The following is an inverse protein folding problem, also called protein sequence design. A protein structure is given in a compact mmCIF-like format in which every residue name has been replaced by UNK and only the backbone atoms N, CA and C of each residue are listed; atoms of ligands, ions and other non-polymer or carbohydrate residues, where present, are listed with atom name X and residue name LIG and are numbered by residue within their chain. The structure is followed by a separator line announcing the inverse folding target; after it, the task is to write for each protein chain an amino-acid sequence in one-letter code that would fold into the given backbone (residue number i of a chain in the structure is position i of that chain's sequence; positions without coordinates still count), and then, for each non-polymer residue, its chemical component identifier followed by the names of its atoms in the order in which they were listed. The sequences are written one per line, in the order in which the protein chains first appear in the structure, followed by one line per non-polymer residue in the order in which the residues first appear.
data_IF_197081742180
#
_entry.id   IF_197081742180
#
_cell.length_a   1.000
_cell.length_b   1.000
_cell.length_c   1.000
_cell.angle_alpha   90.00
_cell.angle_beta   90.00
_cell.angle_gamma   90.00
#
_symmetry.space_group_name_H-M   'P 1'
#
loop_
_entity.id
_entity.type
_entity.pdbx_description
1 polymer ?
#
# COMPACT_ATOMS: atom_id res chain seq x y z
N UNK A 1 16.43 9.86 -33.69
CA UNK A 1 16.03 8.52 -33.10
C UNK A 1 15.80 8.83 -31.49
N UNK A 2 15.17 8.31 -30.86
CA UNK A 2 14.96 8.48 -29.36
C UNK A 2 15.11 7.06 -29.03
N UNK A 3 16.50 6.66 -28.13
CA UNK A 3 16.88 5.69 -27.35
C UNK A 3 15.91 5.33 -26.48
N UNK A 4 15.21 4.52 -26.13
CA UNK A 4 14.39 4.20 -24.83
C UNK A 4 15.14 3.11 -23.93
N UNK A 5 15.45 3.51 -23.48
CA UNK A 5 15.71 2.79 -22.12
C UNK A 5 14.82 2.38 -21.13
N UNK A 6 14.74 1.23 -21.16
CA UNK A 6 12.95 0.66 -20.55
C UNK A 6 13.59 -0.77 -19.04
N UNK A 7 14.97 -0.37 -18.86
CA UNK A 7 15.10 -1.50 -17.70
C UNK A 7 16.84 -1.28 -17.14
N UNK A 8 16.45 -0.40 -15.72
CA UNK A 8 17.91 -0.55 -15.00
C UNK A 8 17.88 -1.36 -14.01
N UNK A 9 18.98 -2.24 -13.63
CA UNK A 9 19.32 -2.39 -12.37
C UNK A 9 20.37 -1.96 -11.64
N UNK A 10 20.58 -1.84 -10.34
CA UNK A 10 22.14 -1.06 -9.40
C UNK A 10 21.46 -1.94 -8.62
N UNK A 11 22.74 -3.04 -8.46
CA UNK A 11 22.79 -3.74 -7.66
C UNK A 11 24.25 -3.44 -6.63
N UNK A 12 24.62 -3.83 -5.09
CA UNK A 12 25.71 -3.94 -4.42
C UNK A 12 26.16 -5.44 -4.20
N UNK A 13 25.62 -6.23 -4.72
CA UNK A 13 25.91 -7.42 -4.71
C UNK A 13 26.51 -7.75 -5.73
N UNK A 14 27.55 -8.79 -5.47
CA UNK A 14 28.08 -9.40 -6.83
C UNK A 14 27.23 -10.57 -7.53
N UNK A 15 26.96 -10.50 -8.80
CA UNK A 15 26.30 -11.08 -9.46
C UNK A 15 27.27 -11.85 -10.26
N UNK A 16 26.74 -13.16 -9.97
CA UNK A 16 27.45 -14.26 -10.29
C UNK A 16 27.16 -14.79 -11.97
N UNK A 17 27.73 -15.49 -12.90
CA UNK A 17 27.41 -15.91 -14.09
C UNK A 17 26.11 -16.62 -14.10
N UNK A 18 25.70 -17.15 -13.06
CA UNK A 18 23.86 -17.68 -13.55
C UNK A 18 23.08 -16.91 -13.31
N UNK A 19 23.49 -15.82 -12.18
CA UNK A 19 22.47 -15.00 -12.01
C UNK A 19 22.57 -13.31 -12.72
N UNK A 20 23.72 -13.94 -13.59
CA UNK A 20 23.60 -12.70 -14.65
C UNK A 20 22.53 -13.55 -16.19
N UNK A 21 23.13 -14.92 -15.91
CA UNK A 21 22.70 -15.53 -17.19
C UNK A 21 20.51 -15.25 -16.90
N UNK A 22 20.37 -15.47 -15.77
CA UNK A 22 19.50 -15.40 -15.57
C UNK A 22 19.04 -14.36 -15.92
N UNK A 23 19.04 -13.19 -15.36
CA UNK A 23 18.52 -11.86 -15.18
C UNK A 23 18.62 -11.47 -17.13
N UNK A 24 19.58 -12.21 -17.81
CA UNK A 24 19.49 -11.64 -19.55
C UNK A 24 18.49 -12.74 -19.91
N UNK A 25 17.86 -13.87 -19.48
CA UNK A 25 16.99 -14.89 -20.10
C UNK A 25 15.92 -14.59 -19.63
N UNK A 26 15.62 -13.67 -18.29
CA UNK A 26 14.26 -13.97 -17.69
C UNK A 26 13.29 -12.58 -18.58
N UNK A 27 12.46 -12.94 -18.90
CA UNK A 27 11.70 -12.31 -19.74
C UNK A 27 10.51 -11.58 -18.61
N UNK A 28 11.54 -11.17 -17.50
CA UNK A 28 10.50 -10.02 -16.44
C UNK A 28 11.42 -9.03 -16.18
N UNK A 29 10.38 -7.78 -16.36
CA UNK A 29 11.23 -6.42 -15.45
C UNK A 29 11.87 -6.45 -14.44
N UNK A 30 12.79 -6.24 -14.31
CA UNK A 30 13.82 -6.34 -12.84
C UNK A 30 12.48 -6.05 -11.47
N UNK A 31 12.58 -6.90 -10.57
CA UNK A 31 12.13 -6.91 -9.26
C UNK A 31 10.78 -7.86 -9.41
N UNK A 32 10.24 -8.16 -10.43
CA UNK A 32 9.12 -9.13 -11.06
C UNK A 32 9.38 -10.73 -11.35
N UNK A 33 8.64 -11.28 -11.11
CA UNK A 33 8.83 -13.19 -10.75
C UNK A 33 8.76 -13.17 -12.79
N UNK A 34 9.16 -14.10 -13.30
CA UNK A 34 8.79 -13.91 -14.69
C UNK A 34 7.18 -13.99 -14.80
N UNK A 35 7.08 -13.70 -16.15
CA UNK A 35 4.89 -13.57 -16.64
C UNK A 35 4.76 -14.88 -16.95
N UNK A 36 3.62 -15.23 -16.05
CA UNK A 36 2.50 -16.76 -16.03
C UNK A 36 1.96 -16.60 -16.93
N UNK A 37 0.82 -17.46 -17.08
CA UNK A 37 -0.45 -17.33 -18.06
C UNK A 37 -1.68 -17.10 -16.88
N UNK A 38 -1.87 -15.85 -17.26
CA UNK A 38 -3.12 -15.35 -15.75
C UNK A 38 -4.29 -16.33 -16.60
N UNK A 39 -4.30 -17.39 -15.14
CA UNK A 39 -5.68 -18.04 -15.19
C UNK A 39 -6.92 -17.39 -14.28
N UNK A 40 -8.08 -17.89 -13.89
CA UNK A 40 -8.74 -17.56 -13.24
C UNK A 40 -8.60 -18.31 -11.77
N UNK A 41 -8.37 -17.49 -10.87
CA UNK A 41 -7.89 -18.65 -9.70
C UNK A 41 -7.65 -17.18 -8.60
N UNK A 42 -6.96 -17.43 -7.46
CA UNK A 42 -6.44 -16.57 -6.21
C UNK A 42 -5.23 -16.44 -6.19
N UNK A 43 -4.26 -15.07 -6.25
CA UNK A 43 -2.84 -14.84 -6.30
C UNK A 43 -2.34 -13.87 -5.09
N UNK A 44 -1.47 -14.25 -4.89
CA UNK A 44 -0.39 -13.90 -3.49
C UNK A 44 0.36 -13.33 -4.26
N UNK A 45 0.37 -12.00 -4.46
CA UNK A 45 1.21 -10.88 -4.92
C UNK A 45 1.71 -9.30 -4.05
N UNK A 46 2.68 -9.07 -3.86
CA UNK A 46 2.53 -7.31 -3.52
C UNK A 46 2.65 -6.75 -4.76
N UNK A 47 3.10 -6.20 -5.70
CA UNK A 47 2.81 -5.70 -6.97
C UNK A 47 2.94 -6.40 -8.32
N UNK A 48 1.83 -6.31 -9.04
CA UNK A 48 1.41 -7.18 -10.56
C UNK A 48 1.83 -6.58 -11.74
N UNK A 49 2.16 -7.12 -12.81
CA UNK A 49 1.78 -6.62 -14.10
C UNK A 49 1.42 -7.78 -15.07
N UNK A 50 0.61 -6.86 -15.63
CA UNK A 50 0.00 -7.38 -16.96
C UNK A 50 0.56 -7.28 -18.07
N UNK A 51 0.73 -8.88 -18.71
CA UNK A 51 1.18 -8.63 -20.35
C UNK A 51 -0.06 -9.02 -21.63
N UNK A 52 -0.20 -8.39 -22.51
CA UNK A 52 -0.93 -9.09 -23.48
C UNK A 52 0.39 -9.08 -24.54
N UNK A 53 0.39 -10.44 -25.02
CA UNK A 53 1.13 -10.95 -26.74
C UNK A 53 -0.04 -10.99 -27.54
N UNK A 54 0.38 -10.44 -28.55
CA UNK A 54 -0.59 -11.34 -29.83
C UNK A 54 0.54 -11.71 -30.98
N UNK A 55 0.02 -12.82 -31.21
CA UNK A 55 1.00 -13.66 -32.38
C UNK A 55 0.10 -13.48 -33.79
N UNK A 56 0.22 -12.32 -34.79
CA UNK A 56 -0.52 -12.92 -35.99
C UNK A 56 0.22 -13.97 -37.12
N UNK A 57 -0.45 -14.62 -37.47
CA UNK A 57 -0.38 -15.96 -37.92
C UNK A 57 -0.88 -15.26 -39.66
N UNK A 58 -1.03 -14.15 -39.99
CA UNK A 58 -1.73 -13.92 -41.33
C UNK A 58 -1.11 -12.40 -41.63
N UNK A 59 -0.85 -11.77 -42.67
CA UNK A 59 -0.95 -10.42 -42.74
C UNK A 59 -1.43 -9.24 -42.57
N UNK A 60 -2.36 -9.70 -41.67
CA UNK A 60 -3.52 -9.07 -41.10
C UNK A 60 -2.96 -8.31 -39.80
N UNK A 61 -2.97 -7.06 -39.24
CA UNK A 61 -3.32 -6.31 -38.06
C UNK A 61 -4.03 -6.86 -37.33
N UNK A 62 -3.83 -7.20 -36.60
CA UNK A 62 -4.58 -7.71 -35.05
C UNK A 62 -4.55 -6.19 -34.20
N UNK A 63 -5.39 -5.74 -33.75
CA UNK A 63 -5.80 -4.70 -33.28
C UNK A 63 -7.05 -4.77 -31.65
N UNK A 64 -6.28 -4.47 -30.68
CA UNK A 64 -7.24 -4.36 -29.44
C UNK A 64 -7.62 -3.44 -29.29
N UNK A 65 -8.99 -2.85 -29.68
CA UNK A 65 -9.66 -1.79 -29.50
C UNK A 65 -9.70 -1.12 -27.82
N UNK A 66 -9.94 -2.51 -26.60
CA UNK A 66 -9.93 -2.28 -25.71
C UNK A 66 -9.75 -3.54 -24.55
N UNK A 67 -8.57 -3.16 -23.86
CA UNK A 67 -8.49 -4.67 -22.55
C UNK A 67 -9.06 -3.73 -21.19
N UNK A 68 -9.40 -4.67 -20.42
CA UNK A 68 -9.95 -4.44 -18.88
C UNK A 68 -9.93 -5.89 -18.32
N UNK A 69 -8.71 -5.53 -17.37
CA UNK A 69 -8.50 -6.29 -15.76
C UNK A 69 -8.93 -5.70 -14.82
N UNK A 70 -9.76 -6.76 -14.20
CA UNK A 70 -10.21 -6.33 -12.76
C UNK A 70 -9.84 -7.56 -11.91
N UNK A 71 -9.65 -7.05 -10.96
CA UNK A 71 -8.49 -7.85 -9.28
C UNK A 71 -9.26 -7.72 -8.26
N UNK A 72 -10.02 -7.99 -8.05
CA UNK A 72 -10.75 -8.53 -6.27
C UNK A 72 -9.17 -8.25 -5.01
N UNK A 73 -9.26 -7.61 -4.73
CA UNK A 73 -8.02 -7.69 -3.54
C UNK A 73 -8.80 -7.37 -2.37
N UNK A 74 -8.44 -8.85 -1.30
CA UNK A 74 -9.17 -8.73 0.34
C UNK A 74 -8.86 -7.28 0.78
N UNK A 75 -10.03 -6.42 1.43
CA UNK A 75 -9.86 -5.05 2.41
C UNK A 75 -9.26 -5.38 3.11
N UNK A 76 -7.83 -4.49 3.19
CA UNK A 76 -6.82 -4.85 4.46
C UNK A 76 -7.60 -3.87 5.71
N UNK A 77 -7.54 -4.54 7.00
CA UNK A 77 -7.58 -4.32 8.05
C UNK A 77 -6.42 -3.94 8.78
N UNK A 78 -6.24 -3.48 10.43
CA UNK A 78 -5.49 -2.85 11.53
C UNK A 78 -6.45 -2.40 12.00
N UNK A 79 -5.73 -2.25 14.11
CA UNK A 79 -5.97 -2.20 14.78
C UNK A 79 -5.21 -1.97 15.90
N UNK A 80 -5.63 -1.46 16.87
CA UNK A 80 -4.84 -0.83 18.28
C UNK A 80 -4.99 -0.25 19.30
N UNK A 81 -4.53 0.01 20.15
CA UNK A 81 -5.02 0.60 21.31
C UNK A 81 -3.29 1.11 21.89
N UNK A 82 -3.25 2.70 22.26
CA UNK A 82 -2.75 3.75 22.39
C UNK A 82 -2.59 4.56 23.69
N UNK A 83 -1.91 4.80 24.16
CA UNK A 83 -1.77 5.95 25.14
C UNK A 83 -1.76 7.04 24.40
N UNK A 84 -2.61 8.53 24.80
CA UNK A 84 -2.28 9.82 23.77
C UNK A 84 -1.58 10.44 25.12
N UNK A 85 -1.00 11.43 24.22
CA UNK A 85 -0.02 12.75 24.81
C UNK A 85 -0.95 14.01 24.59
N UNK A 86 -1.15 13.92 26.07
CA UNK A 86 -2.08 15.80 26.14
C UNK A 86 -1.14 16.57 25.20
N UNK A 87 0.07 16.63 25.02
CA UNK A 87 0.89 18.06 25.03
C UNK A 87 0.95 18.37 23.43
N UNK A 88 1.13 17.35 22.61
CA UNK A 88 1.39 16.89 21.16
C UNK A 88 0.30 15.92 20.86
N UNK A 89 0.01 15.87 19.42
CA UNK A 89 -0.91 14.80 18.55
C UNK A 89 0.43 13.73 18.25
N UNK A 90 -0.54 12.77 18.83
CA UNK A 90 0.38 11.20 19.23
C UNK A 90 0.11 10.62 17.44
N UNK A 91 1.76 10.11 17.19
CA UNK A 91 1.72 9.20 16.16
C UNK A 91 1.53 8.05 16.17
N UNK A 92 0.62 7.21 15.14
CA UNK A 92 0.57 6.42 15.38
C UNK A 92 0.91 5.58 14.29
N UNK A 93 1.56 4.32 13.89
CA UNK A 93 2.12 3.42 12.54
C UNK A 93 1.07 2.32 12.84
N UNK A 94 0.75 2.17 11.78
CA UNK A 94 -0.02 0.85 11.00
C UNK A 94 1.20 -0.65 11.17
N UNK A 95 0.62 -1.65 11.26
CA UNK A 95 1.49 -2.89 11.81
C UNK A 95 1.96 -3.40 10.17
N UNK A 96 1.17 -2.70 9.23
CA UNK A 96 1.94 -2.90 7.91
C UNK A 96 1.16 -1.65 6.69
N UNK A 97 1.94 -0.70 6.30
CA UNK A 97 1.51 -0.20 5.32
C UNK A 97 0.08 -0.68 4.13
N UNK A 98 -0.62 0.49 4.30
CA UNK A 98 -1.73 0.48 3.40
C UNK A 98 -1.80 0.73 1.95
N UNK A 99 -1.95 0.10 1.11
CA UNK A 99 -2.33 0.63 -0.21
C UNK A 99 -2.64 2.14 -0.83
N UNK A 100 -4.04 1.94 -0.04
CA UNK A 100 -4.30 3.73 0.30
C UNK A 100 -4.39 4.38 1.78
N UNK A 101 -4.69 5.60 1.53
CA UNK A 101 -5.10 5.70 2.75
C UNK A 101 -6.50 5.28 3.56
N UNK A 102 -6.11 5.16 4.93
CA UNK A 102 -7.60 4.12 4.97
C UNK A 102 -8.74 4.84 6.25
N UNK A 103 -9.58 4.83 6.04
CA UNK A 103 -10.50 5.31 6.93
C UNK A 103 -10.25 4.64 8.89
N UNK A 104 -10.10 5.27 9.53
CA UNK A 104 -9.71 5.35 10.57
C UNK A 104 -10.45 5.56 11.61
N UNK A 105 -11.23 4.95 12.47
CA UNK A 105 -11.93 5.62 13.30
C UNK A 105 -11.34 5.16 14.81
N UNK A 106 -11.80 6.14 16.14
CA UNK A 106 -11.33 6.42 16.81
C UNK A 106 -12.19 6.25 18.33
N UNK A 107 -11.59 5.47 19.04
CA UNK A 107 -12.39 5.04 20.68
C UNK A 107 -11.82 5.52 21.88
N UNK A 108 -12.42 6.28 22.80
CA UNK A 108 -11.68 6.76 24.01
C UNK A 108 -11.81 5.30 24.63
N UNK A 109 -11.12 5.11 25.24
CA UNK A 109 -11.37 3.81 26.70
C UNK A 109 -11.06 4.38 27.97
N UNK A 110 -10.03 5.36 27.99
CA UNK A 110 -9.69 6.13 29.46
C UNK A 110 -9.00 7.64 29.15
N UNK A 111 -9.59 8.56 29.86
CA UNK A 111 -9.32 9.84 30.28
C UNK A 111 -9.59 10.51 31.54
N UNK A 112 -8.61 11.60 32.02
CA UNK A 112 -9.11 12.36 33.34
C UNK A 112 -10.99 12.75 33.38
N UNK A 113 -10.52 13.62 32.30
CA UNK A 113 -12.03 14.56 31.95
C UNK A 113 -12.46 14.25 30.98
N UNK A 114 -13.86 14.40 30.58
CA UNK A 114 -14.74 13.78 29.58
C UNK A 114 -13.71 15.07 28.18
N UNK A 115 -13.67 13.73 27.14
CA UNK A 115 -13.20 14.01 26.34
C UNK A 115 -13.59 13.74 24.70
N UNK A 116 -12.94 14.01 23.54
CA UNK A 116 -13.34 13.38 22.04
C UNK A 116 -11.88 12.94 21.50
N UNK A 117 -11.80 12.07 20.91
CA UNK A 117 -10.80 11.51 19.76
C UNK A 117 -11.26 12.25 18.80
N UNK A 118 -9.83 12.85 18.33
CA UNK A 118 -9.61 13.50 16.85
C UNK A 118 -8.49 13.31 16.33
N UNK A 119 -9.20 13.01 14.80
CA UNK A 119 -7.53 13.03 14.06
C UNK A 119 -6.94 14.44 13.52
N UNK A 120 -5.99 14.76 13.54
CA UNK A 120 -5.44 15.82 13.26
C UNK A 120 -6.09 15.87 11.58
N UNK A 121 -6.11 16.51 11.34
CA UNK A 121 -6.85 17.06 9.40
C UNK A 121 -5.73 16.76 8.56
N UNK A 122 -5.94 15.44 7.46
CA UNK A 122 -4.70 15.59 6.61
C UNK A 122 -3.78 14.67 6.77
N UNK A 123 -3.51 14.09 8.03
CA UNK A 123 -2.52 13.41 8.65
C UNK A 123 -2.47 12.17 8.61
N UNK A 124 -3.69 11.52 7.72
CA UNK A 124 -3.77 9.85 6.97
C UNK A 124 -3.44 9.59 6.31
N UNK A 125 -2.23 8.56 6.46
CA UNK A 125 -1.59 8.43 4.96
C UNK A 125 -1.51 6.66 5.13
N UNK A 126 -0.71 6.36 4.16
CA UNK A 126 -0.47 4.80 4.26
C UNK A 126 0.00 3.90 5.07
N UNK A 127 0.58 4.38 5.70
CA UNK A 127 1.41 3.89 7.23
C UNK A 127 1.61 4.69 8.67
N UNK A 128 0.85 6.04 8.56
CA UNK A 128 0.47 6.42 9.96
C UNK A 128 -0.52 7.54 9.85
N UNK A 129 -1.11 7.62 10.87
CA UNK A 129 -2.50 8.99 11.27
C UNK A 129 -1.81 9.10 12.68
N UNK A 130 -2.25 10.60 12.78
CA UNK A 130 -2.19 11.70 13.92
C UNK A 130 -2.98 11.81 14.97
N UNK A 131 -3.27 11.57 15.61
CA UNK A 131 -4.58 11.73 16.68
C UNK A 131 -4.41 12.40 17.97
N UNK A 132 -5.43 12.83 18.82
CA UNK A 132 -5.30 13.69 19.45
C UNK A 132 -6.79 13.54 20.29
N UNK A 133 -6.42 14.16 21.73
CA UNK A 133 -7.78 13.57 22.70
C UNK A 133 -8.44 15.05 23.32
N UNK A 134 -8.98 15.75 22.77
CA UNK A 134 -9.59 17.16 23.11
C UNK A 134 -10.68 16.94 24.48
N UNK A 135 -10.64 17.97 24.95
CA UNK A 135 -11.03 17.68 26.17
C UNK A 135 -12.72 18.45 26.06
N UNK A 136 -13.69 18.34 26.46
CA UNK A 136 -15.02 18.59 25.99
C UNK A 136 -15.11 20.17 26.68
N UNK A 137 -14.31 20.22 27.44
CA UNK A 137 -14.81 21.87 28.48
C UNK A 137 -14.14 23.16 27.46
N UNK A 138 -13.11 22.82 27.51
CA UNK A 138 -11.88 24.15 27.32
C UNK A 138 -11.39 23.85 26.00
N UNK A 139 -11.52 22.86 25.03
CA UNK A 139 -10.38 22.01 24.14
C UNK A 139 -9.45 21.99 24.13
N UNK A 140 -8.66 22.03 25.47
CA UNK A 140 -7.48 21.32 25.73
C UNK A 140 -7.30 19.88 25.23
N UNK A 141 -5.69 19.65 24.56
CA UNK A 141 -5.10 18.76 24.56
C UNK A 141 -5.23 17.74 25.85
N UNK A 142 -5.15 16.81 26.15
CA UNK A 142 -5.13 16.03 27.45
C UNK A 142 -4.49 14.53 27.08
N UNK A 143 -4.16 13.70 28.23
CA UNK A 143 -3.64 12.68 28.22
C UNK A 143 -4.78 11.73 27.88
N UNK A 144 -4.51 10.34 27.81
CA UNK A 144 -5.61 9.10 27.98
C UNK A 144 -5.34 8.31 27.27
N UNK A 145 -6.25 7.50 27.28
CA UNK A 145 -6.30 5.91 25.97
C UNK A 145 -6.99 5.89 24.88
N UNK A 146 -6.86 5.67 23.60
CA UNK A 146 -7.47 5.38 23.03
C UNK A 146 -7.65 3.99 22.33
N UNK A 147 -8.71 3.20 21.23
CA UNK A 147 -8.73 2.28 20.88
C UNK A 147 -9.03 2.70 19.54
N UNK A 148 -8.51 1.98 18.36
CA UNK A 148 -8.45 2.39 17.05
C UNK A 148 -8.89 1.24 15.98
N UNK A 149 -9.62 1.65 14.69
CA UNK A 149 -9.66 0.56 13.50
C UNK A 149 -9.31 1.38 12.74
N UNK A 150 -8.49 0.51 11.60
CA UNK A 150 -8.53 0.86 10.28
C UNK A 150 -8.84 0.28 9.06
N UNK A 151 -9.40 0.67 8.11
CA UNK A 151 -10.28 -0.23 6.84
C UNK A 151 -10.07 0.66 5.65
N UNK A 152 -9.02 -0.03 4.73
CA UNK A 152 -8.75 0.59 3.65
C UNK A 152 -9.67 -0.25 2.27
N UNK A 153 -10.44 0.42 1.87
CA UNK A 153 -10.90 -0.15 0.18
C UNK A 153 -10.54 0.09 -0.99
#
# INVERSE_FOLDING_TARGET
MAHVISDITISKKVLDDDGFLTLLTSDSPTGYAPFQPFVQGDYEYQTALFRISMNSTSGDRGVINKLSVVVDVPDMFDSGDNIIDGTTPTRIFFSRPFHVPPKVTLTVQSASDPCTAKLVSGSITRTYFDCFLERVSDKAKIDGALTWAAHAY
#
